data_IF_385629691325
#
_entry.id   IF_385629691325
#
_cell.length_a   1.000
_cell.length_b   1.000
_cell.length_c   1.000
_cell.angle_alpha   90.00
_cell.angle_beta   90.00
_cell.angle_gamma   90.00
#
_symmetry.space_group_name_H-M   'P 1'
#
loop_
_entity.id
_entity.type
_entity.pdbx_description
1 polymer ?
#
# COMPACT_ATOMS: atom_id res chain seq x y z
N UNK A 1 -58.01 -24.26 -38.08
CA UNK A 1 -57.19 -24.56 -36.73
C UNK A 1 -56.09 -24.27 -37.49
N UNK A 2 -55.22 -23.35 -36.81
CA UNK A 2 -54.07 -23.02 -36.48
C UNK A 2 -53.17 -23.31 -35.57
N UNK A 3 -51.96 -24.61 -35.86
CA UNK A 3 -51.22 -25.19 -34.73
C UNK A 3 -50.05 -24.13 -34.33
N UNK A 4 -49.97 -23.20 -33.39
CA UNK A 4 -48.75 -22.37 -33.34
C UNK A 4 -47.15 -23.30 -33.01
N UNK A 5 -46.55 -22.82 -33.79
CA UNK A 5 -45.13 -23.21 -33.33
C UNK A 5 -44.69 -22.19 -32.35
N UNK A 6 -44.10 -22.68 -31.17
CA UNK A 6 -44.02 -22.37 -30.32
C UNK A 6 -42.26 -22.17 -30.47
N UNK A 7 -41.90 -20.55 -30.99
CA UNK A 7 -40.22 -19.90 -31.61
C UNK A 7 -39.95 -20.09 -29.79
N UNK A 8 -39.40 -21.59 -29.53
CA UNK A 8 -37.73 -20.90 -28.21
C UNK A 8 -36.93 -20.34 -28.79
N UNK A 9 -36.86 -18.97 -29.00
CA UNK A 9 -36.08 -17.67 -28.81
C UNK A 9 -34.74 -18.28 -27.55
N UNK A 10 -34.03 -19.03 -27.63
CA UNK A 10 -32.90 -18.88 -27.24
C UNK A 10 -32.18 -17.66 -27.37
N UNK A 11 -32.51 -16.90 -25.53
CA UNK A 11 -32.02 -16.13 -25.46
C UNK A 11 -30.33 -16.16 -25.58
N UNK A 12 -29.82 -15.32 -26.48
CA UNK A 12 -28.37 -15.66 -26.63
C UNK A 12 -27.70 -15.29 -24.88
N UNK A 13 -26.43 -16.18 -24.73
CA UNK A 13 -26.16 -16.03 -23.01
C UNK A 13 -25.75 -14.61 -22.93
N UNK A 14 -25.66 -14.70 -21.93
CA UNK A 14 -25.28 -13.36 -21.18
C UNK A 14 -23.54 -12.78 -21.10
N UNK A 15 -23.42 -11.61 -20.99
CA UNK A 15 -21.77 -11.91 -21.46
C UNK A 15 -21.46 -11.82 -20.13
N UNK A 16 -20.10 -12.20 -20.46
CA UNK A 16 -19.34 -12.51 -19.64
C UNK A 16 -18.51 -12.16 -18.08
N UNK A 17 -19.15 -10.96 -18.22
CA UNK A 17 -18.32 -9.67 -17.90
C UNK A 17 -19.21 -9.40 -16.26
N UNK A 18 -20.00 -9.48 -15.74
CA UNK A 18 -20.79 -9.32 -14.84
C UNK A 18 -20.21 -9.82 -13.55
N UNK A 19 -20.60 -8.97 -12.62
CA UNK A 19 -19.77 -9.11 -10.89
C UNK A 19 -19.82 -10.49 -10.56
N UNK A 20 -21.34 -11.53 -11.09
CA UNK A 20 -21.47 -13.08 -10.58
C UNK A 20 -20.06 -13.90 -11.42
N UNK A 21 -19.76 -13.34 -12.06
CA UNK A 21 -18.35 -14.37 -13.21
C UNK A 21 -17.03 -14.06 -12.62
N UNK A 22 -16.83 -12.74 -12.36
CA UNK A 22 -15.60 -12.41 -11.31
C UNK A 22 -15.97 -13.04 -9.71
N UNK A 23 -16.68 -12.90 -9.45
CA UNK A 23 -17.25 -14.18 -8.15
C UNK A 23 -16.76 -15.24 -8.10
N UNK A 24 -17.20 -15.84 -8.99
CA UNK A 24 -17.13 -17.40 -9.83
C UNK A 24 -15.87 -17.93 -10.19
N UNK A 25 -15.16 -17.01 -10.99
CA UNK A 25 -13.69 -17.03 -11.13
C UNK A 25 -12.59 -16.82 -10.32
N UNK A 26 -13.41 -16.21 -9.05
CA UNK A 26 -11.92 -15.62 -8.06
C UNK A 26 -12.22 -16.47 -6.55
N UNK A 27 -13.56 -17.31 -6.48
CA UNK A 27 -13.96 -17.25 -4.90
C UNK A 27 -14.22 -16.33 -4.05
N UNK A 28 -14.38 -15.34 -4.10
CA UNK A 28 -14.31 -13.84 -3.51
C UNK A 28 -15.91 -13.64 -2.98
N UNK A 29 -16.51 -13.48 -2.53
CA UNK A 29 -17.76 -13.06 -2.17
C UNK A 29 -18.05 -11.35 -2.90
N UNK A 30 -19.16 -11.34 -3.02
CA UNK A 30 -19.66 -9.78 -3.63
C UNK A 30 -19.31 -8.28 -3.04
N UNK A 31 -19.48 -8.85 -1.72
CA UNK A 31 -19.04 -7.74 -0.54
C UNK A 31 -17.76 -6.70 -0.35
N UNK A 32 -16.58 -8.19 -1.39
CA UNK A 32 -15.79 -7.35 -1.18
C UNK A 32 -14.97 -6.59 -2.16
N UNK A 33 -16.25 -6.99 -4.03
CA UNK A 33 -15.70 -6.29 -4.62
C UNK A 33 -16.40 -4.63 -4.62
N UNK A 34 -15.38 -3.40 -4.97
CA UNK A 34 -15.72 -2.79 -4.87
C UNK A 34 -15.57 -1.55 -6.51
N UNK A 35 -16.40 -1.75 -7.23
CA UNK A 35 -16.92 -0.71 -8.53
C UNK A 35 -16.17 0.39 -8.55
N UNK A 36 -15.41 0.35 -10.14
CA UNK A 36 -15.21 1.84 -10.22
C UNK A 36 -14.75 1.84 -12.16
N UNK A 37 -15.19 3.53 -12.14
CA UNK A 37 -14.48 3.94 -13.85
C UNK A 37 -13.98 5.10 -13.45
N UNK A 38 -13.46 4.89 -14.02
CA UNK A 38 -11.86 6.37 -14.38
C UNK A 38 -11.36 6.20 -15.67
N UNK A 39 -10.86 7.38 -15.86
CA UNK A 39 -9.94 7.94 -17.08
C UNK A 39 -8.28 7.78 -16.11
N UNK A 40 -7.27 6.98 -16.88
CA UNK A 40 -5.92 6.91 -16.68
C UNK A 40 -4.87 7.95 -17.07
N UNK A 41 -4.07 8.21 -16.36
CA UNK A 41 -3.42 9.36 -16.87
C UNK A 41 -2.94 9.87 -17.88
N UNK A 42 -2.44 8.65 -18.64
CA UNK A 42 -2.64 9.19 -20.63
C UNK A 42 -3.71 9.11 -21.14
N UNK A 43 -5.19 9.21 -20.47
CA UNK A 43 -6.53 9.70 -20.83
C UNK A 43 -7.32 8.25 -21.41
N UNK A 44 -6.89 7.18 -21.22
CA UNK A 44 -7.31 6.30 -21.32
C UNK A 44 -8.75 5.99 -20.31
N UNK A 45 -10.22 5.39 -20.63
CA UNK A 45 -10.93 5.44 -19.77
C UNK A 45 -10.97 3.46 -19.65
N UNK A 46 -11.26 3.64 -18.41
CA UNK A 46 -11.78 2.01 -17.88
C UNK A 46 -12.39 1.73 -16.82
N UNK A 47 -12.94 0.48 -16.79
CA UNK A 47 -13.87 0.69 -15.61
C UNK A 47 -14.22 -1.23 -15.56
N UNK A 48 -14.18 -1.31 -13.89
CA UNK A 48 -14.16 -2.75 -13.53
C UNK A 48 -14.54 -3.21 -11.92
N UNK A 49 -14.05 -4.10 -11.09
CA UNK A 49 -13.74 -3.65 -9.89
C UNK A 49 -12.52 -4.30 -9.02
N UNK A 50 -12.38 -3.74 -7.94
CA UNK A 50 -11.33 -3.54 -7.05
C UNK A 50 -11.40 -4.65 -5.91
N UNK A 51 -10.91 -5.48 -5.94
CA UNK A 51 -10.67 -6.32 -4.96
C UNK A 51 -10.43 -5.97 -3.64
N UNK A 52 -10.92 -5.70 -2.03
CA UNK A 52 -10.67 -5.19 -0.78
C UNK A 52 -10.25 -6.46 0.04
N UNK A 53 -11.06 -7.58 -0.36
CA UNK A 53 -10.28 -8.76 0.81
C UNK A 53 -9.06 -8.85 1.01
N UNK A 54 -8.87 -8.88 2.54
CA UNK A 54 -7.59 -9.30 2.66
C UNK A 54 -7.52 -10.69 2.73
N UNK A 55 -7.18 -10.91 1.71
CA UNK A 55 -6.04 -12.36 1.27
C UNK A 55 -5.07 -12.11 0.58
N UNK A 56 -4.77 -13.33 -0.26
CA UNK A 56 -3.91 -13.01 -1.88
C UNK A 56 -4.96 -12.30 -2.70
N UNK A 57 -5.70 -12.18 -2.56
CA UNK A 57 -6.74 -11.24 -3.81
C UNK A 57 -6.45 -9.18 -3.44
N UNK A 58 -6.03 -9.12 -2.56
CA UNK A 58 -5.86 -7.94 -1.83
C UNK A 58 -5.16 -6.86 -2.84
N UNK A 59 -6.28 -6.13 -3.37
CA UNK A 59 -5.78 -5.02 -4.59
C UNK A 59 -5.94 -5.27 -5.88
N UNK A 60 -6.34 -6.40 -6.17
CA UNK A 60 -6.71 -7.12 -7.27
C UNK A 60 -7.58 -6.50 -8.19
N UNK A 61 -7.49 -5.83 -9.19
CA UNK A 61 -8.69 -5.35 -10.64
C UNK A 61 -9.30 -6.57 -11.01
N UNK A 62 -10.49 -6.45 -10.86
CA UNK A 62 -11.17 -6.90 -12.62
C UNK A 62 -11.62 -6.17 -13.66
N UNK A 63 -11.15 -6.06 -14.98
CA UNK A 63 -11.41 -4.88 -15.71
C UNK A 63 -12.29 -5.70 -16.28
N UNK A 64 -13.39 -4.54 -16.78
CA UNK A 64 -14.80 -5.34 -17.38
C UNK A 64 -15.14 -4.33 -18.74
N UNK A 65 -14.10 -3.03 -18.64
CA UNK A 65 -14.22 -2.41 -19.52
C UNK A 65 -12.66 -1.28 -20.05
N UNK A 66 -12.23 -1.28 -20.77
CA UNK A 66 -11.59 -0.27 -21.51
C UNK A 66 -11.55 0.34 -22.81
N UNK A 67 -11.76 1.62 -22.55
CA UNK A 67 -12.06 2.16 -24.42
C UNK A 67 -13.30 1.84 -24.57
N UNK A 68 -14.26 1.63 -23.97
CA UNK A 68 -15.95 1.41 -23.99
C UNK A 68 -15.90 -0.14 -24.52
N UNK A 69 -15.00 -0.93 -24.53
CA UNK A 69 -15.30 -2.04 -24.97
C UNK A 69 -15.36 -2.84 -23.71
N UNK A 70 -16.44 -4.15 -23.84
CA UNK A 70 -16.56 -5.27 -23.04
C UNK A 70 -15.66 -6.20 -22.56
N UNK A 71 -14.59 -6.81 -21.88
CA UNK A 71 -13.99 -7.31 -21.66
C UNK A 71 -13.53 -8.25 -20.34
N UNK A 72 -12.93 -8.89 -19.57
CA UNK A 72 -12.32 -9.35 -18.79
C UNK A 72 -11.36 -9.94 -18.38
N UNK A 73 -9.93 -8.77 -17.47
CA UNK A 73 -8.99 -9.18 -17.76
C UNK A 73 -8.60 -8.84 -15.90
N UNK A 74 -7.72 -9.77 -15.30
CA UNK A 74 -7.31 -9.50 -13.54
C UNK A 74 -5.53 -9.01 -13.81
N UNK A 75 -5.85 -7.74 -13.41
CA UNK A 75 -4.45 -7.82 -12.87
C UNK A 75 -4.60 -7.77 -11.49
N UNK A 76 -2.79 -8.55 -10.81
CA UNK A 76 -2.81 -8.54 -9.61
C UNK A 76 -2.36 -7.49 -8.86
N UNK A 77 -3.40 -7.48 -7.70
CA UNK A 77 -2.21 -6.35 -6.63
C UNK A 77 -1.35 -6.93 -5.53
N UNK A 78 -1.01 -6.21 -4.64
CA UNK A 78 0.02 -6.71 -3.60
C UNK A 78 -0.87 -7.53 -2.75
N UNK A 79 -0.52 -8.84 -2.36
CA UNK A 79 -0.95 -9.92 -1.70
C UNK A 79 -1.03 -8.98 -0.34
N UNK A 80 -2.13 -9.47 0.91
CA UNK A 80 -1.56 -9.27 2.16
C UNK A 80 -0.64 -10.26 2.63
N UNK A 81 0.26 -9.83 3.18
CA UNK A 81 1.85 -10.53 3.38
C UNK A 81 1.10 -10.98 4.62
N UNK A 82 1.46 -12.81 5.03
CA UNK A 82 0.69 -13.24 6.33
C UNK A 82 1.79 -13.40 7.04
N UNK A 83 1.67 -13.35 8.10
CA UNK A 83 2.85 -14.42 9.73
C UNK A 83 2.58 -15.32 9.38
N UNK A 84 3.88 -15.82 9.72
CA UNK A 84 4.01 -17.69 9.23
C UNK A 84 3.60 -18.36 10.96
N UNK A 85 2.20 -17.65 11.48
CA UNK A 85 2.51 -18.64 12.65
C UNK A 85 1.15 -19.37 12.29
N UNK A 86 1.08 -20.32 13.23
CA UNK A 86 -0.24 -21.68 13.27
C UNK A 86 -0.73 -21.79 14.65
N UNK A 87 -1.59 -22.25 14.93
CA UNK A 87 -2.04 -22.52 16.19
C UNK A 87 -2.29 -23.61 16.51
N UNK A 88 -1.31 -24.50 17.33
CA UNK A 88 -1.70 -25.86 17.63
C UNK A 88 -2.64 -26.27 17.86
N UNK A 89 -3.21 -27.66 18.54
CA UNK A 89 -4.27 -28.40 18.71
C UNK A 89 -4.86 -27.97 20.04
N UNK A 90 -3.66 -27.19 20.74
CA UNK A 90 -4.23 -26.59 22.04
C UNK A 90 -3.91 -24.81 22.25
N UNK A 91 -4.76 -24.48 21.11
CA UNK A 91 -4.29 -23.11 20.75
C UNK A 91 -3.34 -22.12 21.01
N UNK A 92 -2.06 -22.87 21.31
CA UNK A 92 -0.82 -22.02 21.17
C UNK A 92 0.09 -21.90 19.75
N UNK A 93 0.26 -20.52 19.92
CA UNK A 93 1.17 -20.05 18.77
C UNK A 93 2.37 -20.68 18.28
N UNK A 94 2.55 -21.18 17.53
CA UNK A 94 3.21 -21.34 16.93
C UNK A 94 4.13 -20.78 15.74
N UNK A 95 5.88 -20.71 15.47
CA UNK A 95 6.12 -20.39 14.60
C UNK A 95 6.38 -21.77 13.40
N UNK A 96 5.47 -21.56 12.10
CA UNK A 96 5.43 -22.41 11.25
C UNK A 96 5.64 -22.37 10.01
N UNK A 97 7.18 -22.00 9.22
CA UNK A 97 7.22 -21.30 8.11
C UNK A 97 7.63 -22.52 6.89
N UNK A 98 6.23 -22.49 6.22
CA UNK A 98 6.00 -23.10 5.06
C UNK A 98 7.03 -22.84 4.09
N UNK A 99 7.86 -23.97 3.99
CA UNK A 99 8.66 -24.14 2.59
C UNK A 99 8.30 -24.51 1.35
N UNK A 100 8.24 -23.97 -0.06
CA UNK A 100 7.41 -24.44 -1.26
C UNK A 100 8.38 -25.58 -1.51
N UNK A 101 7.90 -26.42 -2.06
CA UNK A 101 8.76 -27.60 -2.81
C UNK A 101 9.81 -27.03 -3.62
N UNK A 102 11.37 -27.67 -3.71
CA UNK A 102 11.79 -26.95 -4.06
C UNK A 102 12.29 -24.94 -4.07
N UNK A 103 12.39 -25.30 -2.88
CA UNK A 103 13.01 -23.45 -2.78
C UNK A 103 14.32 -23.78 -3.46
N UNK A 104 14.68 -22.83 -3.57
CA UNK A 104 15.80 -22.46 -3.96
C UNK A 104 16.73 -21.27 -3.51
N UNK A 105 15.97 -20.59 -2.87
CA UNK A 105 16.56 -18.84 -2.55
C UNK A 105 15.77 -19.06 -0.58
N UNK A 106 15.70 -18.79 -0.01
CA UNK A 106 15.56 -18.06 1.28
C UNK A 106 16.44 -16.73 1.84
N UNK A 107 15.50 -15.55 1.71
CA UNK A 107 16.67 -13.94 2.72
C UNK A 107 15.83 -13.37 3.42
N UNK A 108 16.31 -12.87 4.14
CA UNK A 108 15.36 -11.90 4.72
C UNK A 108 15.55 -10.05 3.86
N UNK A 109 14.66 -9.48 3.68
CA UNK A 109 14.61 -8.29 3.26
C UNK A 109 13.85 -6.91 3.99
N UNK A 110 13.97 -6.02 3.93
CA UNK A 110 14.15 -4.75 4.87
C UNK A 110 12.44 -4.51 4.87
N UNK A 111 12.19 -4.52 5.84
CA UNK A 111 10.48 -3.90 5.28
C UNK A 111 10.57 -3.23 5.99
N UNK A 112 10.06 -2.45 4.38
CA UNK A 112 9.61 -0.65 4.46
C UNK A 112 8.57 -0.72 5.16
N UNK A 113 7.73 1.05 5.54
CA UNK A 113 6.87 1.45 6.56
C UNK A 113 6.47 2.54 5.18
N UNK A 114 5.64 2.63 4.23
CA UNK A 114 5.13 3.45 3.76
C UNK A 114 3.74 2.61 2.93
N UNK A 115 4.10 3.87 1.43
CA UNK A 115 2.65 3.40 0.52
C UNK A 115 2.98 2.19 -0.59
N UNK A 116 2.29 1.41 -0.50
CA UNK A 116 2.68 0.16 -1.50
C UNK A 116 2.22 1.41 -3.46
N UNK A 117 3.14 1.48 -4.04
CA UNK A 117 2.43 1.48 -5.36
C UNK A 117 3.46 0.94 -6.30
N UNK A 118 1.99 0.77 -6.78
CA UNK A 118 1.81 -0.91 -7.93
C UNK A 118 2.10 -0.35 -9.34
N UNK A 119 2.94 -0.78 -10.25
CA UNK A 119 2.67 -0.25 -11.89
C UNK A 119 2.35 -0.99 -12.79
N UNK A 120 1.38 -0.81 -13.17
CA UNK A 120 0.70 -2.04 -13.60
C UNK A 120 0.38 -1.74 -15.37
N UNK A 121 0.21 -2.82 -16.47
CA UNK A 121 0.25 -2.55 -17.34
C UNK A 121 -1.45 -2.70 -17.71
N UNK A 122 -2.04 -1.41 -18.24
CA UNK A 122 -3.69 -1.25 -19.26
C UNK A 122 -3.16 -1.93 -20.63
N UNK A 123 -3.86 -2.72 -20.71
CA UNK A 123 -3.67 -3.26 -22.39
C UNK A 123 -5.22 -3.58 -23.70
N UNK A 124 -4.63 -3.22 -24.81
CA UNK A 124 -5.60 -3.38 -25.69
C UNK A 124 -5.75 -4.84 -26.13
N UNK A 125 -6.77 -5.40 -26.99
CA UNK A 125 -7.86 -6.36 -27.11
C UNK A 125 -6.49 -7.41 -27.47
N UNK A 126 -5.40 -6.88 -28.42
CA UNK A 126 -4.45 -7.58 -29.15
C UNK A 126 -3.60 -7.92 -28.17
N UNK A 127 -3.70 -8.00 -26.89
CA UNK A 127 -2.67 -7.51 -25.61
C UNK A 127 -1.31 -6.47 -25.84
N UNK A 128 -1.26 -5.24 -26.68
CA UNK A 128 -0.41 -4.51 -26.62
C UNK A 128 -0.74 -3.65 -25.49
N UNK A 129 0.03 -3.15 -24.62
CA UNK A 129 0.57 -2.25 -23.89
C UNK A 129 -0.29 -0.66 -23.86
N UNK A 130 -1.40 -0.20 -23.55
CA UNK A 130 -1.74 1.00 -23.97
C UNK A 130 -1.51 1.86 -22.87
N UNK A 131 -1.05 1.67 -22.03
CA UNK A 131 0.04 2.52 -20.93
C UNK A 131 0.26 2.07 -19.78
N UNK A 132 1.25 2.17 -19.09
CA UNK A 132 1.53 1.48 -17.70
C UNK A 132 1.40 2.54 -16.62
N UNK A 133 0.64 1.97 -15.57
CA UNK A 133 -0.52 2.86 -14.44
C UNK A 133 0.16 2.97 -13.31
N UNK A 134 0.58 3.67 -12.61
CA UNK A 134 1.21 3.87 -11.40
C UNK A 134 -0.42 3.65 -9.96
N UNK A 135 -0.44 3.39 -9.19
CA UNK A 135 -1.78 3.32 -8.20
C UNK A 135 -0.94 2.49 -7.02
N UNK A 136 -2.04 3.31 -5.82
CA UNK A 136 -1.87 2.49 -4.36
C UNK A 136 -2.45 1.12 -4.61
N UNK A 137 -2.57 0.45 -4.07
CA UNK A 137 -2.98 -0.85 -3.32
C UNK A 137 -4.65 -1.20 -3.83
N UNK A 138 -5.31 -0.07 -2.98
CA UNK A 138 -6.41 0.00 -3.42
C UNK A 138 -7.08 1.32 -3.91
N UNK A 139 -6.28 1.52 -5.04
CA UNK A 139 -7.32 2.20 -5.92
C UNK A 139 -6.69 1.96 -7.42
N UNK A 140 -7.80 2.34 -8.29
CA UNK A 140 -7.18 1.46 -9.81
C UNK A 140 -5.85 2.81 -10.38
N UNK A 141 -6.40 4.22 -9.86
CA UNK A 141 -5.00 5.11 -10.61
C UNK A 141 -4.87 5.73 -9.27
N UNK A 142 -3.30 6.45 -9.47
CA UNK A 142 -3.64 7.22 -8.58
C UNK A 142 -4.29 8.54 -8.60
N UNK A 143 -5.03 8.98 -7.55
CA UNK A 143 -6.02 10.19 -7.71
C UNK A 143 -5.37 11.19 -6.40
N UNK A 144 -4.99 12.94 -6.74
CA UNK A 144 -4.86 13.79 -5.99
C UNK A 144 -6.04 14.12 -5.07
N UNK A 145 -5.48 14.48 -3.78
CA UNK A 145 -6.65 14.29 -2.81
C UNK A 145 -6.52 15.52 -2.35
N UNK A 146 -7.51 16.10 -1.64
CA UNK A 146 -7.14 17.98 -1.48
C UNK A 146 -6.52 16.96 0.20
N UNK A 147 -6.15 16.54 0.75
CA UNK A 147 -5.36 16.09 2.04
C UNK A 147 -4.24 15.10 1.58
N UNK A 148 -3.15 14.89 0.02
CA UNK A 148 -2.10 14.94 -0.44
C UNK A 148 -2.21 14.51 -1.70
N UNK A 149 -0.95 15.08 -2.50
CA UNK A 149 -0.77 14.31 -3.92
C UNK A 149 -0.30 13.26 -4.16
N UNK A 150 -0.44 12.00 -4.41
CA UNK A 150 0.55 10.93 -4.60
C UNK A 150 1.01 10.64 -5.98
N UNK A 151 0.71 11.72 -6.90
CA UNK A 151 1.01 12.12 -8.19
C UNK A 151 2.67 13.43 -7.73
N UNK A 152 2.55 14.01 -7.04
CA UNK A 152 3.60 15.09 -6.73
C UNK A 152 4.07 14.26 -6.10
N UNK A 153 4.34 13.19 -4.70
CA UNK A 153 5.47 12.44 -4.36
C UNK A 153 5.75 11.51 -4.88
N UNK A 154 5.18 10.48 -6.03
CA UNK A 154 5.88 9.81 -7.23
C UNK A 154 6.86 10.51 -8.32
N UNK A 155 6.31 11.46 -8.42
CA UNK A 155 7.06 12.45 -9.58
C UNK A 155 8.55 12.71 -8.99
N UNK A 156 8.61 13.27 -7.72
CA UNK A 156 9.78 13.90 -7.43
C UNK A 156 10.88 12.63 -6.64
N UNK A 157 10.41 11.25 -6.75
CA UNK A 157 11.35 10.35 -6.70
C UNK A 157 11.61 9.35 -7.89
N UNK A 158 10.70 9.56 -8.93
CA UNK A 158 10.21 8.86 -10.27
C UNK A 158 9.95 10.10 -10.85
N UNK A 159 10.91 11.20 -11.25
CA UNK A 159 11.01 12.20 -12.45
C UNK A 159 10.76 11.60 -13.99
N UNK A 160 11.16 10.47 -14.42
CA UNK A 160 11.64 9.87 -15.84
C UNK A 160 10.94 8.64 -14.89
N UNK A 161 9.60 7.82 -15.60
CA UNK A 161 9.11 6.71 -15.63
C UNK A 161 9.50 5.83 -16.42
N UNK A 162 9.91 5.89 -17.42
CA UNK A 162 10.43 5.13 -18.22
C UNK A 162 11.16 3.90 -18.36
N UNK A 163 12.46 3.98 -17.39
CA UNK A 163 12.48 2.36 -16.58
C UNK A 163 11.99 1.81 -16.01
N UNK A 164 11.01 1.96 -15.31
CA UNK A 164 9.78 1.11 -14.65
C UNK A 164 8.51 0.75 -16.17
N UNK A 165 7.98 1.42 -16.64
CA UNK A 165 7.26 1.46 -17.55
C UNK A 165 8.00 0.17 -18.77
N UNK A 166 9.43 0.53 -19.01
CA UNK A 166 9.54 -0.77 -20.07
C UNK A 166 9.85 -1.92 -19.00
N UNK A 167 10.22 -2.33 -17.59
CA UNK A 167 10.42 -3.30 -17.42
C UNK A 167 8.61 -4.29 -16.88
N UNK A 168 8.22 -3.30 -16.82
CA UNK A 168 6.52 -3.88 -16.94
C UNK A 168 6.23 -3.97 -18.00
N UNK A 169 6.11 -3.21 -19.29
CA UNK A 169 5.96 -3.56 -21.17
C UNK A 169 7.01 -5.02 -20.99
N UNK A 170 7.71 -5.15 -21.22
CA UNK A 170 8.98 -6.24 -21.75
C UNK A 170 9.41 -7.32 -20.17
N UNK A 171 8.96 -7.09 -19.23
CA UNK A 171 8.82 -8.33 -18.54
C UNK A 171 7.39 -9.02 -18.53
N UNK A 172 6.29 -8.60 -18.62
CA UNK A 172 4.98 -8.75 -18.73
C UNK A 172 4.53 -9.13 -17.02
N UNK A 173 5.08 -7.82 -16.23
CA UNK A 173 5.09 -7.91 -14.60
C UNK A 173 4.24 -6.75 -14.41
N UNK A 174 3.58 -7.00 -13.37
CA UNK A 174 3.29 -5.49 -11.88
C UNK A 174 3.97 -5.54 -11.11
N UNK A 175 4.92 -4.66 -11.32
CA UNK A 175 6.14 -4.10 -9.94
C UNK A 175 5.45 -3.61 -8.68
N UNK A 176 6.15 -3.91 -7.66
CA UNK A 176 5.17 -2.87 -6.93
C UNK A 176 6.58 -2.87 -5.81
N UNK A 177 6.41 -1.62 -5.75
CA UNK A 177 7.22 -0.44 -4.82
C UNK A 177 7.10 0.02 -3.46
N UNK A 178 7.72 0.25 -2.71
CA UNK A 178 6.92 1.27 -1.19
C UNK A 178 7.43 2.26 -1.34
N UNK A 179 6.95 3.64 -1.38
CA UNK A 179 7.29 5.00 -1.33
C UNK A 179 6.89 5.30 0.05
N UNK A 180 8.14 5.59 0.17
CA UNK A 180 9.07 6.20 2.02
C UNK A 180 9.65 6.81 2.48
N UNK A 181 9.34 7.30 3.51
CA UNK A 181 10.51 8.36 3.85
C UNK A 181 9.75 9.35 4.95
N UNK A 182 10.24 10.17 5.89
CA UNK A 182 9.52 11.04 6.85
C UNK A 182 8.54 11.81 5.93
N UNK A 183 8.61 11.99 4.65
CA UNK A 183 7.17 12.92 3.68
C UNK A 183 6.30 11.77 3.64
N UNK A 184 6.55 11.05 3.66
CA UNK A 184 5.07 9.75 3.72
C UNK A 184 5.38 9.18 4.87
N UNK A 185 4.63 9.57 6.47
CA UNK A 185 4.85 9.37 6.94
C UNK A 185 3.99 7.80 7.22
N UNK A 186 4.20 7.27 8.42
CA UNK A 186 3.84 6.22 8.84
C UNK A 186 3.96 5.24 10.53
N UNK A 187 4.72 4.33 10.73
CA UNK A 187 4.52 3.82 12.45
C UNK A 187 6.18 4.51 12.30
N UNK A 188 6.83 4.45 11.25
CA UNK A 188 8.17 4.13 11.31
C UNK A 188 8.97 5.57 10.74
N UNK A 189 9.63 6.18 11.77
CA UNK A 189 10.33 7.53 11.50
C UNK A 189 11.78 7.37 10.91
N UNK A 190 12.07 7.69 9.69
CA UNK A 190 12.92 8.03 8.40
C UNK A 190 13.58 9.20 8.63
N UNK A 191 15.22 9.01 8.56
CA UNK A 191 15.79 10.19 8.00
C UNK A 191 15.91 10.28 6.85
N UNK A 192 15.59 9.66 5.93
CA UNK A 192 15.36 9.80 4.18
C UNK A 192 14.04 10.76 4.02
N UNK A 193 14.34 11.86 3.47
CA UNK A 193 13.10 12.56 3.32
C UNK A 193 11.99 11.98 2.41
N UNK A 194 12.06 11.45 1.22
CA UNK A 194 11.66 10.38 0.27
C UNK A 194 11.84 9.45 -0.54
N UNK A 195 11.52 8.58 -1.41
CA UNK A 195 12.33 7.30 -1.73
C UNK A 195 11.52 6.24 -2.30
N UNK A 196 11.54 5.96 -3.37
CA UNK A 196 10.98 4.76 -3.83
C UNK A 196 11.70 3.45 -4.19
N UNK A 197 11.52 2.15 -3.58
CA UNK A 197 12.29 1.05 -3.90
C UNK A 197 11.07 -0.06 -4.10
N UNK A 198 11.81 -0.68 -4.87
CA UNK A 198 11.17 -2.19 -5.57
C UNK A 198 11.05 -3.16 -4.74
N UNK A 199 10.32 -3.48 -4.25
CA UNK A 199 9.69 -5.27 -3.22
C UNK A 199 9.29 -6.00 -3.91
N UNK A 200 8.39 -5.69 -4.87
CA UNK A 200 8.55 -7.17 -5.70
C UNK A 200 7.91 -6.80 -6.97
N UNK A 201 8.08 -8.28 -7.45
CA UNK A 201 7.01 -8.40 -9.00
C UNK A 201 6.23 -9.43 -8.93
N UNK A 202 4.83 -9.26 -9.46
CA UNK A 202 3.74 -9.88 -9.78
C UNK A 202 3.49 -10.34 -11.36
N UNK A 203 3.36 -11.71 -11.26
CA UNK A 203 3.11 -12.18 -12.81
C UNK A 203 2.33 -13.28 -12.60
N UNK A 204 1.07 -13.99 -13.38
CA UNK A 204 0.34 -14.37 -13.58
C UNK A 204 -0.70 -14.99 -12.07
N UNK A 205 -0.49 -13.78 -11.00
CA UNK A 205 -0.76 -13.70 -9.61
C UNK A 205 -0.01 -14.06 -8.98
N UNK A 206 1.38 -14.44 -9.13
CA UNK A 206 2.13 -15.06 -8.56
C UNK A 206 3.59 -13.77 -7.93
N UNK A 207 3.83 -13.98 -6.64
CA UNK A 207 4.99 -12.77 -6.49
C UNK A 207 5.93 -13.83 -7.29
N UNK A 208 7.50 -12.94 -8.00
CA UNK A 208 8.15 -13.14 -8.71
C UNK A 208 9.57 -14.00 -7.58
N UNK A 209 10.25 -14.77 -8.35
CA UNK A 209 11.05 -14.93 -7.23
C UNK A 209 12.17 -14.01 -7.09
N UNK A 210 12.87 -13.97 -5.92
CA UNK A 210 13.79 -12.51 -5.30
C UNK A 210 14.86 -12.64 -6.15
N UNK A 211 15.93 -13.81 -6.57
CA UNK A 211 16.70 -13.55 -7.81
C UNK A 211 15.77 -12.76 -9.41
N UNK A 212 15.06 -13.10 -9.46
CA UNK A 212 14.63 -12.60 -10.55
C UNK A 212 14.12 -11.16 -10.91
N UNK A 213 13.96 -10.97 -9.84
CA UNK A 213 13.39 -9.64 -9.16
C UNK A 213 14.55 -8.52 -9.18
N UNK A 214 15.73 -9.39 -8.81
CA UNK A 214 16.97 -8.65 -8.83
C UNK A 214 17.33 -8.54 -10.13
N UNK A 215 17.21 -9.36 -11.07
CA UNK A 215 17.66 -9.13 -12.40
C UNK A 215 17.00 -8.27 -13.30
N UNK A 216 15.49 -8.19 -12.86
CA UNK A 216 14.78 -6.44 -13.29
C UNK A 216 15.18 -5.63 -12.79
N UNK A 217 15.74 -5.31 -11.45
CA UNK A 217 15.79 -4.67 -10.69
C UNK A 217 17.48 -3.98 -11.41
N UNK A 218 18.37 -4.60 -11.56
CA UNK A 218 19.22 -4.47 -12.35
C UNK A 218 19.52 -4.05 -13.48
N UNK A 219 18.92 -4.66 -15.01
CA UNK A 219 18.44 -4.17 -16.60
C UNK A 219 17.97 -2.72 -16.54
N UNK A 220 16.69 -3.08 -15.32
CA UNK A 220 16.14 -1.23 -16.11
C UNK A 220 16.35 -0.77 -14.60
N UNK A 221 17.76 -0.66 -13.41
CA UNK A 221 18.50 0.45 -12.78
C UNK A 221 17.45 1.17 -11.80
N UNK A 222 16.77 -0.14 -11.35
CA UNK A 222 15.45 0.29 -10.22
C UNK A 222 16.32 0.25 -9.00
N UNK A 223 16.01 0.78 -7.86
CA UNK A 223 16.45 0.45 -6.18
C UNK A 223 15.75 -0.61 -5.94
N UNK A 224 16.43 -1.63 -5.54
CA UNK A 224 15.74 -3.04 -5.09
C UNK A 224 15.89 -2.61 -3.20
N UNK A 225 15.04 -3.58 -3.13
CA UNK A 225 15.00 -3.68 -1.64
C UNK A 225 16.06 -4.21 -1.26
N UNK A 226 16.86 -3.71 0.26
CA UNK A 226 17.69 -4.34 0.93
C UNK A 226 17.66 -5.57 1.30
N UNK A 227 18.60 -6.35 0.60
CA UNK A 227 18.73 -8.03 1.48
C UNK A 227 19.91 -8.35 2.57
N UNK A 228 19.16 -8.17 3.60
CA UNK A 228 19.73 -7.80 5.07
C UNK A 228 20.26 -9.34 5.49
N UNK A 229 19.88 -10.90 5.21
CA UNK A 229 20.53 -11.91 5.11
C UNK A 229 20.17 -12.73 4.21
N UNK A 230 21.03 -13.60 3.87
CA UNK A 230 20.92 -14.61 2.76
C UNK A 230 20.71 -16.06 3.94
N UNK A 231 19.46 -16.88 4.09
CA UNK A 231 19.55 -18.00 4.57
C UNK A 231 19.46 -19.52 3.38
N UNK A 232 19.73 -20.79 4.42
CA UNK A 232 19.29 -21.69 3.83
C UNK A 232 18.09 -22.39 4.02
N UNK A 233 17.09 -22.27 2.70
CA UNK A 233 15.76 -22.52 2.38
C UNK A 233 15.11 -24.05 3.77
N UNK A 234 15.80 -24.09 5.00
CA UNK A 234 15.01 -25.23 5.50
C UNK A 234 14.86 -24.85 6.66
N UNK A 235 13.64 -25.33 7.16
CA UNK A 235 12.41 -24.88 8.31
C UNK A 235 13.00 -24.07 10.04
N UNK A 236 14.03 -25.14 10.34
CA UNK A 236 14.52 -25.04 11.60
C UNK A 236 15.49 -23.35 11.59
N UNK A 237 16.86 -23.92 10.95
CA UNK A 237 17.45 -22.42 10.32
C UNK A 237 16.69 -20.88 10.04
N UNK A 238 15.62 -21.18 9.17
CA UNK A 238 14.77 -20.05 9.01
C UNK A 238 13.87 -19.75 10.54
N UNK A 239 13.92 -20.29 11.40
CA UNK A 239 12.61 -20.32 12.44
C UNK A 239 13.71 -19.19 13.50
N UNK A 240 15.02 -20.02 13.71
CA UNK A 240 15.95 -19.52 14.31
C UNK A 240 15.93 -17.83 13.75
N UNK A 241 16.74 -18.02 12.40
CA UNK A 241 16.94 -16.50 11.76
C UNK A 241 15.76 -15.64 11.83
N UNK A 242 14.56 -15.77 11.79
CA UNK A 242 13.09 -15.04 12.03
C UNK A 242 13.10 -14.81 13.56
N UNK A 243 13.68 -15.80 14.60
CA UNK A 243 13.18 -15.16 15.97
C UNK A 243 14.67 -14.18 16.00
N UNK A 244 15.68 -14.46 15.67
CA UNK A 244 17.11 -13.48 16.18
C UNK A 244 17.01 -12.02 15.18
N UNK A 245 15.90 -11.88 14.40
CA UNK A 245 15.92 -10.58 13.56
C UNK A 245 14.78 -9.95 14.37
N UNK A 246 13.89 -10.17 14.66
CA UNK A 246 12.80 -10.41 15.87
C UNK A 246 13.64 -9.14 16.92
N UNK A 247 14.33 -9.92 17.81
CA UNK A 247 15.03 -9.48 18.97
C UNK A 247 15.77 -8.15 18.19
N UNK A 248 16.88 -8.61 17.22
CA UNK A 248 17.51 -7.68 16.67
C UNK A 248 16.46 -5.91 16.28
N UNK A 249 15.76 -6.35 16.24
CA UNK A 249 14.84 -5.24 15.32
C UNK A 249 14.00 -4.68 16.91
N UNK A 250 13.82 -5.33 17.55
CA UNK A 250 13.19 -4.98 18.92
C UNK A 250 14.09 -4.23 19.86
N UNK A 251 15.45 -4.52 19.68
CA UNK A 251 16.65 -4.21 20.59
C UNK A 251 16.93 -2.49 19.58
N UNK A 252 16.93 -2.29 18.65
CA UNK A 252 17.07 -1.34 17.89
C UNK A 252 16.11 -0.35 18.43
N UNK A 253 14.74 -0.28 18.53
CA UNK A 253 13.24 0.29 18.42
C UNK A 253 13.63 0.45 19.69
N UNK A 254 13.79 -0.10 20.64
CA UNK A 254 14.08 0.19 21.99
C UNK A 254 15.12 1.31 22.78
N UNK A 255 15.97 1.10 21.59
CA UNK A 255 17.13 1.68 21.85
C UNK A 255 17.09 2.73 21.74
N UNK A 256 15.96 3.20 20.32
CA UNK A 256 15.88 4.86 19.76
C UNK A 256 14.33 5.59 21.12
N UNK A 257 13.62 5.02 21.84
CA UNK A 257 13.18 5.31 22.62
C UNK A 257 11.91 5.17 22.89
N UNK A 258 11.35 5.61 23.80
CA UNK A 258 9.63 5.12 24.05
C UNK A 258 8.55 5.75 22.71
N UNK A 259 7.80 5.12 22.28
CA UNK A 259 6.78 5.56 21.30
C UNK A 259 7.45 6.05 19.83
N UNK A 260 8.91 5.70 19.73
CA UNK A 260 9.81 5.52 18.37
C UNK A 260 9.98 4.33 18.18
N UNK A 261 9.34 4.26 16.63
CA UNK A 261 9.91 3.23 16.00
C UNK A 261 10.87 3.70 14.84
N UNK A 262 11.82 3.16 15.03
CA UNK A 262 12.99 3.40 13.58
C UNK A 262 13.16 1.91 12.33
N UNK A 263 12.42 0.84 13.05
CA UNK A 263 12.45 -0.44 11.96
C UNK A 263 11.01 -1.15 12.37
N UNK A 264 10.65 -1.23 11.13
CA UNK A 264 9.23 -2.12 10.46
C UNK A 264 9.23 -3.43 11.32
N UNK A 265 10.01 -4.22 10.20
CA UNK A 265 10.47 -5.60 10.44
C UNK A 265 10.87 -5.58 8.85
N UNK A 266 11.74 -7.15 8.64
CA UNK A 266 11.86 -7.42 7.66
C UNK A 266 10.47 -8.62 6.96
N UNK A 267 10.63 -8.92 5.67
CA UNK A 267 10.38 -9.76 4.90
C UNK A 267 11.13 -10.80 4.81
N UNK A 268 10.43 -12.21 4.88
CA UNK A 268 11.13 -13.23 4.94
C UNK A 268 10.80 -13.56 3.30
N UNK A 269 11.29 -13.89 2.33
CA UNK A 269 11.26 -14.14 0.86
C UNK A 269 11.88 -15.84 1.17
N UNK A 270 10.47 -16.91 0.77
CA UNK A 270 11.37 -17.73 0.54
C UNK A 270 10.71 -18.32 -1.25
N UNK A 271 12.12 -18.26 -2.17
CA UNK A 271 11.91 -18.42 -3.37
C UNK A 271 12.28 -19.56 -4.10
N UNK A 272 11.11 -19.97 -4.77
CA UNK A 272 11.74 -21.05 -5.72
C UNK A 272 12.03 -20.76 -7.37
N UNK A 273 12.76 -21.73 -8.16
CA UNK A 273 12.96 -21.22 -9.53
C UNK A 273 12.25 -19.54 -10.14
N UNK A 274 11.02 -19.95 -9.87
CA UNK A 274 10.35 -19.17 -10.62
C UNK A 274 9.46 -17.93 -9.43
N UNK A 275 9.05 -18.50 -8.70
CA UNK A 275 7.88 -17.53 -7.49
C UNK A 275 8.25 -17.67 -6.24
N UNK A 276 7.97 -16.79 -5.35
CA UNK A 276 8.16 -16.77 -3.97
C UNK A 276 6.81 -16.94 -3.18
N UNK A 277 6.94 -17.13 -1.68
CA UNK A 277 5.97 -16.79 -1.01
C UNK A 277 6.69 -15.68 0.47
N UNK A 278 6.17 -14.63 0.72
CA UNK A 278 6.29 -13.85 1.63
C UNK A 278 6.38 -14.17 3.23
N UNK A 279 6.84 -14.03 4.00
CA UNK A 279 6.04 -13.97 5.57
C UNK A 279 6.77 -12.53 6.19
N UNK A 280 6.20 -12.13 6.77
CA UNK A 280 6.51 -10.43 7.55
C UNK A 280 7.42 -10.80 8.78
N UNK A 281 8.13 -10.46 8.96
CA UNK A 281 8.71 -10.92 10.35
C UNK A 281 9.06 -9.30 11.20
N UNK A 282 8.36 -8.80 12.03
CA UNK A 282 8.33 -8.06 12.60
C UNK A 282 8.09 -8.16 14.10
N UNK A 283 9.40 -7.16 14.98
CA UNK A 283 9.73 -7.39 16.33
C UNK A 283 8.90 -7.18 17.24
N UNK A 284 8.29 -7.97 18.11
CA UNK A 284 7.22 -8.14 19.32
C UNK A 284 6.45 -6.77 19.36
N UNK A 285 7.10 -5.74 19.58
CA UNK A 285 6.18 -4.45 20.13
C UNK A 285 5.64 -3.89 18.48
N UNK A 286 5.59 -4.11 17.87
CA UNK A 286 4.80 -4.15 16.51
C UNK A 286 3.87 -5.25 15.69
N UNK A 287 4.29 -6.26 16.41
CA UNK A 287 3.10 -7.58 16.27
C UNK A 287 2.23 -7.34 17.31
N UNK A 288 2.79 -6.98 18.12
CA UNK A 288 1.75 -6.25 19.66
C UNK A 288 0.53 -5.23 18.81
N UNK A 289 1.25 -4.06 18.24
CA UNK A 289 0.08 -3.24 17.57
C UNK A 289 -1.28 -4.09 16.50
N UNK A 290 -0.67 -5.05 16.05
CA UNK A 290 -1.45 -5.66 14.81
C UNK A 290 -2.30 -7.04 15.06
N UNK A 291 -1.98 -7.58 16.61
CA UNK A 291 -2.27 -8.95 17.51
C UNK A 291 -2.99 -8.39 18.45
N UNK A 292 -3.22 -7.04 19.18
CA UNK A 292 -4.00 -7.11 20.07
C UNK A 292 -5.21 -6.53 20.02
N UNK A 293 -5.94 -7.55 20.21
CA UNK A 293 -7.62 -7.78 20.46
C UNK A 293 -7.93 -6.94 21.62
N UNK A 294 -7.02 -7.20 22.64
CA UNK A 294 -6.91 -7.25 24.30
C UNK A 294 -6.52 -6.14 25.11
N UNK A 295 -5.73 -5.21 24.26
CA UNK A 295 -5.31 -3.99 25.01
C UNK A 295 -5.53 -2.86 24.55
N UNK A 296 -5.37 -1.62 25.62
CA UNK A 296 -5.69 -0.49 24.70
C UNK A 296 -5.15 0.11 23.60
N UNK A 297 -6.03 1.05 22.60
CA UNK A 297 -5.39 1.61 21.60
C UNK A 297 -5.06 2.57 21.70
N UNK A 298 -3.97 2.79 21.74
CA UNK A 298 -3.13 4.01 21.99
C UNK A 298 -3.03 5.25 20.61
N UNK A 299 -2.55 6.40 21.24
CA UNK A 299 -2.36 7.44 19.97
C UNK A 299 -1.47 6.93 18.49
N UNK A 300 -0.66 6.58 18.52
CA UNK A 300 0.04 5.78 17.60
C UNK A 300 -0.66 4.99 16.53
N UNK A 301 -1.61 4.03 17.05
CA UNK A 301 -2.54 2.95 16.48
C UNK A 301 -3.45 3.63 15.72
N UNK A 302 -4.29 4.92 16.79
CA UNK A 302 -5.05 5.80 15.98
C UNK A 302 -4.31 6.61 14.59
N UNK A 303 -3.55 6.87 14.96
CA UNK A 303 -2.93 7.60 13.85
C UNK A 303 -1.94 7.22 12.66
N UNK A 304 -1.74 5.91 12.89
CA UNK A 304 -1.71 4.26 11.79
C UNK A 304 -3.35 4.09 10.70
N UNK A 305 -4.39 4.26 11.76
CA UNK A 305 -5.48 3.93 11.01
C UNK A 305 -6.20 5.04 10.38
N UNK A 306 -5.42 6.42 10.44
CA UNK A 306 -5.91 7.50 9.62
C UNK A 306 -4.85 7.38 8.58
N UNK A 307 -3.71 6.87 9.23
CA UNK A 307 -2.47 7.42 7.36
C UNK A 307 -3.28 6.34 6.82
N UNK A 308 -3.78 4.83 7.15
CA UNK A 308 -4.19 4.14 5.98
C UNK A 308 -5.07 4.17 5.61
N UNK A 309 -6.73 5.33 6.30
CA UNK A 309 -7.92 5.73 5.67
C UNK A 309 -7.31 7.06 4.40
N UNK A 310 -6.41 7.70 4.78
CA UNK A 310 -5.51 8.89 3.64
C UNK A 310 -5.35 7.86 2.67
N UNK A 311 -4.48 7.23 2.70
CA UNK A 311 -4.02 5.90 1.43
C UNK A 311 -5.04 5.50 0.86
N UNK A 312 -6.14 5.07 1.26
CA UNK A 312 -7.16 4.92 0.60
C UNK A 312 -8.03 5.88 -0.03
N UNK A 313 -7.84 6.66 0.03
CA UNK A 313 -8.48 8.03 -0.80
C UNK A 313 -9.58 8.14 0.11
N UNK A 314 -9.78 7.94 1.81
CA UNK A 314 -11.23 8.77 2.11
C UNK A 314 -10.59 10.20 2.36
N UNK A 315 -12.07 10.79 2.60
CA UNK A 315 -11.88 12.35 2.42
C UNK A 315 -12.47 12.84 3.81
N UNK A 316 -11.20 13.21 4.95
CA UNK A 316 -11.31 13.75 5.75
C UNK A 316 -12.18 14.98 6.18
N UNK A 317 -12.69 15.99 5.09
CA UNK A 317 -13.83 17.30 5.57
C UNK A 317 -15.13 16.79 5.17
N UNK A 318 -15.51 15.77 4.67
CA UNK A 318 -16.94 15.13 4.69
C UNK A 318 -16.73 13.94 5.57
N UNK A 319 -15.85 13.57 5.97
CA UNK A 319 -15.24 12.60 7.19
C UNK A 319 -15.99 12.48 8.56
N UNK A 320 -16.23 11.92 9.25
CA UNK A 320 -17.27 11.38 10.49
C UNK A 320 -16.07 10.69 11.75
N UNK A 321 -15.95 11.10 12.92
CA UNK A 321 -14.91 9.67 13.28
C UNK A 321 -15.25 8.78 13.69
N UNK A 322 -16.98 8.58 13.38
CA UNK A 322 -17.46 6.98 13.44
C UNK A 322 -16.82 6.70 12.46
N UNK A 323 -16.28 6.96 11.13
CA UNK A 323 -15.63 6.26 10.41
C UNK A 323 -14.26 5.34 10.94
N UNK A 324 -13.32 6.37 11.92
CA UNK A 324 -12.16 5.94 12.18
C UNK A 324 -13.07 4.68 13.33
N UNK A 325 -13.66 4.90 13.89
CA UNK A 325 -14.06 4.30 14.99
C UNK A 325 -14.32 2.59 13.68
N UNK A 326 -15.31 2.65 12.78
CA UNK A 326 -15.12 1.61 11.88
C UNK A 326 -14.47 0.92 11.21
N UNK A 327 -13.03 1.94 11.02
CA UNK A 327 -12.07 1.08 10.81
C UNK A 327 -11.20 0.37 11.98
N UNK A 328 -11.06 1.07 12.93
CA UNK A 328 -10.48 0.16 14.00
C UNK A 328 -11.46 -1.06 14.66
N UNK A 329 -12.47 -0.86 14.40
CA UNK A 329 -13.62 -1.99 15.17
C UNK A 329 -13.02 -3.19 13.75
N UNK A 330 -12.25 -3.00 12.60
CA UNK A 330 -12.11 -4.09 11.55
C UNK A 330 -11.30 -5.12 12.46
N UNK A 331 -9.95 -4.30 13.55
CA UNK A 331 -8.96 -5.11 13.83
C UNK A 331 -9.41 -5.42 15.11
N UNK A 332 -9.95 -4.02 15.89
CA UNK A 332 -10.06 -4.69 17.76
C UNK A 332 -11.67 -4.70 17.90
N UNK A 333 -11.87 -5.33 19.21
CA UNK A 333 -12.95 -5.53 19.03
C UNK A 333 -13.64 -4.25 20.10
N UNK A 334 -14.86 -4.41 19.46
CA UNK A 334 -16.22 -3.10 20.25
C UNK A 334 -15.85 -2.53 21.73
N UNK A 335 -15.80 -3.34 22.60
CA UNK A 335 -15.32 -3.06 24.19
C UNK A 335 -14.24 -2.19 24.51
N UNK A 336 -13.45 -2.55 23.37
CA UNK A 336 -12.23 -1.78 23.69
C UNK A 336 -11.70 -0.47 22.74
N UNK A 337 -13.02 -0.53 21.58
CA UNK A 337 -12.60 0.75 20.73
C UNK A 337 -13.47 1.54 21.69
N UNK A 338 -14.77 1.45 22.40
CA UNK A 338 -15.24 2.25 22.90
C UNK A 338 -14.48 2.74 24.27
N UNK A 339 -14.00 1.75 25.02
CA UNK A 339 -13.22 2.16 26.11
C UNK A 339 -12.15 3.53 25.94
N UNK A 340 -11.18 3.27 24.81
CA UNK A 340 -10.57 4.61 23.90
C UNK A 340 -11.40 5.86 23.08
N UNK A 341 -12.93 5.96 22.86
CA UNK A 341 -13.66 6.91 22.22
C UNK A 341 -12.74 8.55 22.37
N UNK A 342 -12.87 8.96 24.03
CA UNK A 342 -12.45 9.92 23.68
C UNK A 342 -10.98 10.38 23.26
N UNK A 343 -9.99 9.75 23.85
CA UNK A 343 -8.62 9.72 22.43
C UNK A 343 -9.11 9.54 21.09
N UNK A 344 -9.58 8.38 20.80
CA UNK A 344 -9.92 8.31 19.08
C UNK A 344 -10.47 9.84 18.84
N UNK A 345 -11.45 10.70 19.79
CA UNK A 345 -12.11 11.57 19.25
C UNK A 345 -11.23 12.80 19.31
N UNK A 346 -10.08 12.88 20.02
CA UNK A 346 -9.13 13.65 20.12
C UNK A 346 -7.90 13.74 19.10
N UNK A 347 -7.63 12.59 18.73
CA UNK A 347 -6.88 12.48 18.11
C UNK A 347 -7.38 12.83 16.16
N UNK A 348 -8.50 12.18 16.12
CA UNK A 348 -9.15 12.48 15.08
C UNK A 348 -8.94 14.03 15.15
N UNK A 349 -9.61 14.95 15.77
CA UNK A 349 -9.87 16.14 15.70
C UNK A 349 -8.37 16.89 15.17
N UNK A 350 -7.22 16.45 16.22
CA UNK A 350 -6.25 16.84 15.76
C UNK A 350 -5.65 16.86 14.24
N UNK A 351 -5.77 15.41 14.08
CA UNK A 351 -5.44 15.28 13.13
C UNK A 351 -6.24 16.26 12.00
N UNK A 352 -6.86 16.35 11.61
CA UNK A 352 -7.88 17.12 10.70
C UNK A 352 -7.26 18.31 10.71
N UNK A 353 -7.41 18.73 12.12
CA UNK A 353 -6.67 20.35 12.06
C UNK A 353 -5.21 19.95 11.65
N UNK A 354 -4.20 19.69 11.75
CA UNK A 354 -2.93 19.76 11.63
C UNK A 354 -3.42 19.60 9.60
N UNK A 355 -4.21 18.36 9.21
CA UNK A 355 -4.36 18.60 7.50
C UNK A 355 -4.73 19.67 6.95
N UNK A 356 -5.63 20.30 7.78
CA UNK A 356 -6.20 21.75 7.16
C UNK A 356 -5.42 22.66 7.21
N UNK A 357 -4.56 23.09 8.45
CA UNK A 357 -3.37 23.73 8.42
C UNK A 357 -2.33 23.95 7.36
N UNK A 358 -1.58 22.56 6.89
CA UNK A 358 -1.12 22.14 5.78
C UNK A 358 -1.68 22.60 4.62
N UNK A 359 -2.67 22.37 4.33
CA UNK A 359 -3.66 22.68 2.76
C UNK A 359 -3.39 24.40 2.69
N UNK A 360 -3.53 25.07 3.83
CA UNK A 360 -3.75 26.47 4.37
C UNK A 360 -2.35 26.70 3.50
N UNK A 361 -1.92 26.18 4.43
CA UNK A 361 0.15 26.87 4.02
C UNK A 361 -0.01 25.94 2.69
N UNK A 362 -0.13 25.19 1.84
CA UNK A 362 0.12 25.37 0.36
C UNK A 362 -0.50 25.89 -0.46
N UNK A 363 -1.71 26.55 -0.25
CA UNK A 363 -2.25 27.40 -0.72
C UNK A 363 -1.58 28.91 -0.75
N UNK A 364 -1.04 29.13 0.52
CA UNK A 364 -0.27 30.35 0.53
C UNK A 364 1.05 30.02 0.03
N UNK A 365 1.83 29.78 -0.14
CA UNK A 365 3.13 29.12 -0.89
C UNK A 365 2.18 29.27 -2.26
N UNK A 366 1.32 28.22 -2.67
CA UNK A 366 1.42 28.64 -4.12
C UNK A 366 0.90 30.10 -4.35
N UNK A 367 0.52 30.87 -3.91
CA UNK A 367 0.19 32.42 -4.04
C UNK A 367 1.36 33.18 -3.75
N UNK A 368 2.12 32.87 -3.15
CA UNK A 368 3.23 33.58 -3.65
C UNK A 368 3.93 33.63 -3.97
N UNK A 369 4.01 33.07 -5.40
CA UNK A 369 4.84 32.29 -6.63
C UNK A 369 5.95 31.89 -6.47
N UNK A 370 6.63 32.08 -5.48
CA UNK A 370 8.08 31.80 -4.65
C UNK A 370 8.41 30.32 -4.94
N UNK A 371 9.50 30.15 -5.30
CA UNK A 371 10.12 28.58 -5.00
C UNK A 371 10.25 28.35 -3.43
N UNK A 372 9.81 27.08 -2.77
CA UNK A 372 9.99 26.40 -1.90
C UNK A 372 11.39 26.67 -1.54
N UNK A 373 12.48 26.42 -2.49
CA UNK A 373 13.80 26.34 -1.83
C UNK A 373 14.27 27.96 -1.37
N UNK A 374 13.58 28.96 -2.13
CA UNK A 374 14.04 30.60 -1.76
C UNK A 374 13.27 30.76 -0.30
N UNK A 375 13.75 29.51 0.86
CA UNK A 375 13.57 29.71 2.15
C UNK A 375 13.06 31.12 2.89
N UNK A 376 14.28 32.05 2.16
CA UNK A 376 14.41 33.09 3.14
C UNK A 376 13.25 34.59 2.94
N UNK A 377 12.99 34.40 1.15
CA UNK A 377 11.93 34.98 1.05
C UNK A 377 10.34 34.33 1.52
N UNK A 378 10.52 33.18 0.97
CA UNK A 378 9.08 32.61 1.53
C UNK A 378 8.68 32.36 2.84
N UNK A 379 9.81 32.32 3.86
CA UNK A 379 9.40 32.31 5.22
C UNK A 379 9.07 34.58 5.93
N UNK A 380 9.60 35.09 4.93
CA UNK A 380 8.71 36.68 5.00
C UNK A 380 7.43 36.70 4.91
N UNK A 381 7.56 35.89 3.34
CA UNK A 381 5.99 36.17 3.01
C UNK A 381 4.66 35.84 3.83
N UNK A 382 5.48 34.44 4.21
CA UNK A 382 4.44 33.80 5.63
C UNK A 382 4.29 34.36 6.64
N UNK A 383 5.43 34.71 7.26
CA UNK A 383 5.04 35.95 8.33
C UNK A 383 4.50 36.67 8.14
N UNK A 384 4.07 37.39 6.96
CA UNK A 384 2.74 38.43 6.86
C UNK A 384 1.33 36.91 7.31
N UNK A 385 1.05 36.08 7.69
CA UNK A 385 -0.05 35.26 7.78
C UNK A 385 -0.09 34.61 9.00
N UNK A 386 1.24 34.39 9.81
CA UNK A 386 1.07 33.62 10.39
C UNK A 386 2.17 34.17 11.60
N UNK A 387 1.53 34.43 13.29
CA UNK A 387 2.09 34.78 14.30
C UNK A 387 3.50 34.60 14.59
N UNK A 388 4.19 35.23 15.07
CA UNK A 388 5.68 34.55 15.21
C UNK A 388 6.02 33.56 16.34
N UNK A 389 4.93 32.95 16.96
CA UNK A 389 4.77 31.88 17.72
C UNK A 389 4.51 30.68 16.96
N UNK A 390 3.90 30.70 16.15
CA UNK A 390 3.59 29.51 15.06
C UNK A 390 4.80 29.50 13.87
N UNK A 391 5.51 30.07 13.86
CA UNK A 391 6.57 30.55 12.37
C UNK A 391 7.03 29.15 12.73
N UNK A 392 7.57 28.57 14.00
CA UNK A 392 8.75 27.68 13.96
C UNK A 392 7.76 26.14 13.56
N UNK A 393 6.53 25.87 13.95
CA UNK A 393 5.78 25.13 12.71
C UNK A 393 5.62 25.26 11.32
N UNK A 394 5.37 26.80 11.18
CA UNK A 394 5.56 26.99 9.31
C UNK A 394 6.93 26.55 8.98
N UNK A 395 7.95 27.06 10.01
CA UNK A 395 8.98 26.72 8.89
C UNK A 395 9.62 24.93 8.97
N UNK A 396 9.03 24.57 10.08
CA UNK A 396 9.03 22.87 10.08
C UNK A 396 8.61 21.90 9.13
N UNK A 397 6.95 22.95 8.74
CA UNK A 397 5.98 22.37 7.52
C UNK A 397 6.51 22.53 6.68
N UNK A 398 6.86 23.67 6.22
CA UNK A 398 7.41 23.89 4.91
C UNK A 398 8.61 22.89 4.37
N UNK A 399 9.77 22.83 5.35
CA UNK A 399 10.71 21.89 4.75
C UNK A 399 9.86 20.22 4.68
N UNK A 400 9.49 19.79 5.55
CA UNK A 400 8.51 18.70 5.35
C UNK A 400 7.40 18.72 3.94
N UNK A 401 6.93 19.78 3.95
CA UNK A 401 5.69 19.62 2.54
C UNK A 401 6.60 19.93 1.60
N UNK A 402 8.06 20.02 1.08
CA UNK A 402 8.80 20.45 0.21
C UNK A 402 10.31 19.96 0.17
N UNK A 403 10.40 18.96 0.82
CA UNK A 403 11.39 17.96 1.05
C UNK A 403 12.90 18.66 1.33
N UNK A 404 12.48 19.96 1.95
CA UNK A 404 13.93 20.77 2.13
C UNK A 404 14.95 20.49 3.10
N UNK A 405 14.32 19.78 4.22
CA UNK A 405 14.93 19.37 5.83
C UNK A 405 16.08 18.11 5.63
#
# INVERSE_FOLDING_TARGET
MPTQGSSRRRGWADPMTDLETIVGITGVGRKHWQDFSVTSPGGVNFAGYLCRQESERLGTLALTQVEGRERLEFIAGMPKIPYPYQRDRHDQVQLVIPIPPRATDARFTLKLDGTCILFYALRDEEGGVLEVIPRTRLQPVLKPSRWGDWNALLAEVLPDPTPVERAVREQSVTLAFELWGYRNPHLVSYDTGLALTLHTGIRHRRLLAFPHLAQIARRYGLPLVESIQVATPDAEGLAAAYRAWQEKMEAVNTAAGADRYVQEGAVLVVSTARTARYYKCKPPSIEEIHWRTDQSIGREVIRQALHKMWENGYDFASGRVEDLIAELEKDFQRPYVEQQEELIRRVWVEYVVELQKKEWLRGLVGQSGLDPRDTPNLMRYLSQHYPRKEMRWVYSAVMELYGLG
#
